data_IF_160803723411
#
_entry.id   IF_160803723411
#
_cell.length_a   1.000
_cell.length_b   1.000
_cell.length_c   1.000
_cell.angle_alpha   90.00
_cell.angle_beta   90.00
_cell.angle_gamma   90.00
#
_symmetry.space_group_name_H-M   'P 1'
#
loop_
_entity.id
_entity.type
_entity.pdbx_description
1 polymer ?
#
# COMPACT_ATOMS: atom_id res chain seq x y z
N UNK A 1 5.64 3.03 -16.44
CA UNK A 1 5.54 1.49 -16.71
C UNK A 1 6.76 0.77 -17.42
N UNK A 2 6.92 1.03 -18.65
CA UNK A 2 8.00 0.51 -18.92
C UNK A 2 9.61 1.04 -18.69
N UNK A 3 9.56 2.15 -18.22
CA UNK A 3 10.90 2.48 -17.26
C UNK A 3 11.05 1.37 -16.26
N UNK A 4 9.74 1.16 -15.46
CA UNK A 4 10.10 -0.11 -13.87
C UNK A 4 10.70 -1.34 -14.85
N UNK A 5 10.11 -1.95 -16.04
CA UNK A 5 10.68 -3.04 -16.75
C UNK A 5 11.95 -3.01 -17.27
N UNK A 6 12.13 -2.00 -17.60
CA UNK A 6 13.60 -1.79 -18.36
C UNK A 6 14.33 -1.86 -17.06
N UNK A 7 14.23 -1.01 -15.84
CA UNK A 7 15.46 -1.70 -14.95
C UNK A 7 15.35 -2.86 -14.33
N UNK A 8 14.39 -3.89 -14.65
CA UNK A 8 14.71 -5.32 -14.02
C UNK A 8 15.37 -5.95 -15.33
N UNK A 9 15.30 -5.40 -16.61
CA UNK A 9 15.99 -6.18 -17.88
C UNK A 9 17.62 -5.53 -17.75
N UNK A 10 17.67 -4.33 -17.36
CA UNK A 10 19.09 -3.60 -17.07
C UNK A 10 19.94 -4.21 -16.13
N UNK A 11 19.09 -4.82 -14.81
CA UNK A 11 19.82 -5.23 -13.64
C UNK A 11 19.78 -6.57 -13.25
N UNK A 12 18.80 -7.82 -14.27
CA UNK A 12 18.85 -8.98 -14.11
C UNK A 12 18.71 -9.70 -15.27
N UNK A 13 19.37 -11.23 -15.36
CA UNK A 13 19.63 -11.45 -16.45
C UNK A 13 18.06 -12.42 -16.24
N UNK A 14 17.13 -12.11 -17.53
CA UNK A 14 16.01 -12.70 -17.28
C UNK A 14 15.75 -14.10 -17.44
N UNK A 15 14.39 -14.89 -16.67
CA UNK A 15 13.90 -15.89 -17.76
C UNK A 15 13.57 -16.08 -19.22
N UNK A 16 13.62 -17.36 -19.85
CA UNK A 16 12.75 -17.20 -21.17
C UNK A 16 11.65 -17.13 -21.30
N UNK A 17 10.96 -17.48 -20.02
CA UNK A 17 9.25 -16.92 -19.54
C UNK A 17 9.45 -15.53 -20.09
N UNK A 18 10.12 -15.30 -19.07
CA UNK A 18 10.43 -13.21 -18.97
C UNK A 18 10.47 -12.51 -19.94
N UNK A 19 11.45 -13.21 -20.76
CA UNK A 19 11.66 -12.67 -22.34
C UNK A 19 10.61 -12.47 -23.32
N UNK A 20 9.73 -14.10 -23.57
CA UNK A 20 8.76 -14.03 -24.15
C UNK A 20 7.33 -13.28 -24.06
N UNK A 21 7.51 -12.80 -22.63
CA UNK A 21 6.42 -12.17 -21.90
C UNK A 21 6.09 -10.66 -22.80
N UNK A 22 4.79 -10.58 -23.54
CA UNK A 22 4.36 -9.10 -24.33
C UNK A 22 4.77 -8.31 -23.20
N UNK A 23 4.35 -8.10 -22.28
CA UNK A 23 4.32 -7.40 -20.90
C UNK A 23 5.12 -8.32 -19.76
N UNK A 24 6.24 -7.76 -19.77
CA UNK A 24 7.08 -8.38 -18.37
C UNK A 24 6.83 -7.77 -17.10
N UNK A 25 6.37 -9.07 -16.37
CA UNK A 25 5.67 -8.04 -14.96
C UNK A 25 6.69 -9.10 -13.92
N UNK A 26 7.32 -8.37 -13.01
CA UNK A 26 8.32 -9.09 -12.54
C UNK A 26 8.18 -10.31 -11.34
N UNK A 27 6.85 -9.45 -10.51
CA UNK A 27 6.20 -10.40 -9.62
C UNK A 27 5.07 -11.49 -10.04
N UNK A 28 4.41 -11.32 -11.55
CA UNK A 28 4.16 -12.79 -12.29
C UNK A 28 2.76 -12.72 -11.65
N UNK A 29 1.67 -11.57 -11.08
CA UNK A 29 0.71 -11.75 -10.09
C UNK A 29 -0.64 -12.07 -11.29
N UNK A 30 -1.43 -11.98 -10.21
CA UNK A 30 -3.28 -12.44 -11.24
C UNK A 30 -3.74 -10.84 -10.79
N UNK A 31 -3.30 -10.40 -9.62
CA UNK A 31 -4.36 -8.71 -9.55
C UNK A 31 -4.21 -7.54 -10.40
N UNK A 32 -2.82 -7.30 -10.88
CA UNK A 32 -2.61 -6.67 -11.75
C UNK A 32 -1.45 -7.18 -13.08
N UNK A 33 -1.67 -5.93 -13.88
CA UNK A 33 -0.58 -6.09 -15.25
C UNK A 33 0.95 -5.81 -15.17
N UNK A 34 1.03 -4.98 -13.75
CA UNK A 34 2.09 -4.71 -12.96
C UNK A 34 2.70 -4.76 -11.62
N UNK A 35 3.21 -5.69 -11.35
CA UNK A 35 3.47 -5.31 -9.84
C UNK A 35 4.96 -5.29 -9.43
N UNK A 36 5.43 -4.43 -8.67
CA UNK A 36 7.29 -4.22 -8.75
C UNK A 36 7.55 -3.66 -7.19
N UNK A 37 8.87 -4.35 -6.45
CA UNK A 37 9.41 -3.60 -5.63
C UNK A 37 9.11 -2.09 -5.62
N UNK A 38 8.40 -1.64 -4.28
CA UNK A 38 8.34 0.08 -4.38
C UNK A 38 10.02 0.73 -4.46
N UNK A 39 11.01 0.18 -4.51
CA UNK A 39 12.37 0.79 -4.79
C UNK A 39 12.62 0.92 -6.56
N UNK A 40 11.87 0.25 -7.30
CA UNK A 40 11.97 -0.26 -8.50
C UNK A 40 11.14 0.88 -8.94
N UNK A 41 9.79 1.09 -8.88
CA UNK A 41 9.12 2.52 -9.25
C UNK A 41 9.86 3.86 -8.58
N UNK A 42 10.00 4.01 -7.54
CA UNK A 42 11.32 5.50 -7.27
C UNK A 42 12.00 5.80 -8.17
N UNK A 43 13.14 4.61 -8.57
CA UNK A 43 14.00 4.85 -8.99
C UNK A 43 13.70 5.13 -10.71
N UNK A 44 12.66 4.64 -10.93
CA UNK A 44 11.83 5.43 -12.64
C UNK A 44 11.45 6.50 -12.83
N UNK A 45 10.72 6.80 -11.16
CA UNK A 45 10.12 8.13 -10.65
C UNK A 45 11.37 9.28 -11.07
N UNK A 46 12.36 8.44 -10.30
CA UNK A 46 13.45 10.08 -9.75
C UNK A 46 14.52 10.16 -11.05
N UNK A 47 14.58 8.98 -11.99
CA UNK A 47 14.85 9.09 -13.63
C UNK A 47 14.03 10.36 -14.70
N UNK A 48 12.39 10.35 -14.38
CA UNK A 48 11.56 11.29 -14.96
C UNK A 48 12.05 12.71 -14.74
N UNK A 49 12.49 12.65 -12.97
CA UNK A 49 12.14 14.00 -12.59
C UNK A 49 13.73 14.67 -12.42
N UNK A 50 14.77 14.03 -12.57
CA UNK A 50 15.87 14.14 -12.33
C UNK A 50 16.33 15.58 -13.53
N UNK A 51 16.05 15.46 -15.10
CA UNK A 51 16.44 16.35 -15.69
C UNK A 51 15.39 17.63 -15.55
N UNK A 52 14.55 17.56 -15.00
CA UNK A 52 14.05 18.68 -14.37
C UNK A 52 14.47 19.75 -12.82
N UNK A 53 14.93 18.93 -12.14
CA UNK A 53 15.85 19.27 -10.88
C UNK A 53 16.87 19.90 -11.45
N UNK A 54 17.90 19.07 -12.46
CA UNK A 54 18.91 19.84 -12.31
C UNK A 54 19.07 20.94 -12.93
N UNK A 55 18.05 20.92 -13.88
CA UNK A 55 17.80 22.19 -14.86
C UNK A 55 16.94 23.77 -14.09
N UNK A 56 16.97 23.15 -12.63
CA UNK A 56 15.93 24.42 -11.79
C UNK A 56 14.86 24.44 -11.63
N UNK A 57 14.00 23.68 -12.57
CA UNK A 57 12.53 23.55 -12.64
C UNK A 57 12.00 23.10 -11.91
N UNK A 58 12.15 22.34 -11.05
CA UNK A 58 11.40 21.29 -10.25
C UNK A 58 12.33 21.56 -8.99
N UNK A 59 11.86 21.26 -8.09
CA UNK A 59 12.42 21.56 -6.71
C UNK A 59 11.33 19.92 -5.93
N UNK A 60 12.12 19.29 -5.03
CA UNK A 60 11.17 18.22 -3.90
C UNK A 60 11.42 18.84 -2.75
N UNK A 61 10.11 18.61 -1.77
CA UNK A 61 10.70 18.58 -0.24
C UNK A 61 10.03 17.21 0.13
N UNK A 62 11.34 16.26 0.51
CA UNK A 62 10.67 15.23 0.95
C UNK A 62 9.93 15.78 2.89
N UNK A 63 9.63 14.62 3.51
CA UNK A 63 9.16 14.71 4.51
C UNK A 63 8.13 16.07 5.11
N UNK A 64 7.51 16.79 3.92
CA UNK A 64 6.74 17.64 4.35
C UNK A 64 5.06 17.74 4.00
N UNK A 65 4.90 17.89 5.06
CA UNK A 65 3.57 17.63 5.71
C UNK A 65 2.92 19.33 6.04
N UNK A 66 1.45 19.55 4.35
CA UNK A 66 0.80 19.93 4.93
C UNK A 66 -0.19 20.58 6.43
N UNK A 67 -0.07 21.96 6.36
CA UNK A 67 -0.16 22.72 7.88
C UNK A 67 -1.41 23.30 7.56
N UNK A 68 -1.21 24.76 6.64
CA UNK A 68 -2.70 25.27 6.57
C UNK A 68 -2.60 26.03 5.06
N UNK A 69 -3.47 26.21 4.92
CA UNK A 69 -3.38 27.40 3.47
C UNK A 69 -4.58 28.58 4.24
N UNK A 70 -4.24 29.43 2.93
CA UNK A 70 -4.66 31.29 3.20
C UNK A 70 -5.34 31.37 2.17
N UNK A 71 -6.28 32.04 2.21
CA UNK A 71 -7.22 32.31 1.12
C UNK A 71 -7.13 33.74 1.31
N UNK A 72 -7.59 34.36 -0.11
CA UNK A 72 -8.02 35.94 -0.17
C UNK A 72 -8.83 35.83 -0.76
N UNK A 73 -10.11 36.29 -0.93
CA UNK A 73 -11.60 35.68 -1.77
C UNK A 73 -11.40 34.20 -2.23
N UNK A 74 -11.03 34.25 -3.55
CA UNK A 74 -11.36 32.58 -3.71
C UNK A 74 -10.11 32.19 -4.96
N UNK A 75 -9.03 33.30 -4.20
CA UNK A 75 -7.45 32.21 -4.41
C UNK A 75 -6.85 32.07 -3.44
N UNK A 76 -5.76 30.93 -3.59
CA UNK A 76 -5.27 30.72 -2.92
C UNK A 76 -3.83 31.78 -2.63
N UNK A 77 -3.61 32.49 -1.45
CA UNK A 77 -2.17 32.92 -1.68
C UNK A 77 -1.17 31.77 -1.20
N UNK A 78 -1.43 31.58 0.38
CA UNK A 78 -0.11 31.05 0.85
C UNK A 78 -0.57 29.71 1.15
N UNK A 79 0.83 28.55 1.02
CA UNK A 79 0.12 27.40 1.59
C UNK A 79 1.94 26.85 2.56
N UNK A 80 1.31 26.78 3.51
CA UNK A 80 2.23 26.10 4.69
C UNK A 80 2.82 25.09 5.04
N UNK A 81 3.90 24.31 4.95
CA UNK A 81 4.15 22.73 5.23
C UNK A 81 5.68 22.94 6.34
N UNK A 82 5.30 21.76 7.24
CA UNK A 82 5.95 21.31 8.12
C UNK A 82 6.70 20.39 7.32
N UNK A 83 8.76 20.81 7.51
CA UNK A 83 9.44 19.62 6.98
C UNK A 83 10.68 18.99 8.05
N UNK A 84 11.10 18.45 7.75
CA UNK A 84 10.94 16.77 8.87
C UNK A 84 10.51 17.37 10.42
N UNK A 85 9.57 16.58 11.28
CA UNK A 85 9.34 16.60 12.81
C UNK A 85 9.13 17.99 13.19
N UNK A 86 7.95 18.76 12.25
CA UNK A 86 7.42 20.32 12.67
C UNK A 86 8.56 21.23 12.94
N UNK A 87 9.95 20.80 12.65
CA UNK A 87 11.38 21.94 13.11
C UNK A 87 11.70 22.64 11.73
N UNK A 88 10.82 22.91 10.66
CA UNK A 88 11.04 23.84 9.71
C UNK A 88 9.46 23.79 9.15
N UNK A 89 9.39 25.11 8.94
CA UNK A 89 8.12 25.39 8.48
C UNK A 89 8.21 25.89 7.01
N UNK A 90 7.95 25.74 5.78
CA UNK A 90 8.07 26.41 4.60
C UNK A 90 6.78 26.50 4.27
N UNK A 91 6.97 28.40 3.82
CA UNK A 91 5.48 29.19 3.03
C UNK A 91 5.74 29.28 1.69
N UNK A 92 5.03 28.64 0.62
CA UNK A 92 4.91 28.66 -0.66
C UNK A 92 4.12 29.52 -1.09
N UNK A 93 4.39 30.58 -2.74
CA UNK A 93 3.27 31.24 -2.84
C UNK A 93 3.42 30.69 -4.45
N UNK A 94 2.31 30.59 -5.12
CA UNK A 94 2.38 29.79 -6.07
C UNK A 94 1.37 30.41 -6.82
N UNK A 95 1.69 30.38 -8.31
CA UNK A 95 0.25 31.14 -9.20
C UNK A 95 -0.93 29.84 -9.28
N UNK A 96 -0.43 28.81 -9.06
CA UNK A 96 -1.31 27.36 -9.05
C UNK A 96 -1.09 26.07 -7.79
N UNK A 97 -1.89 25.94 -7.34
CA UNK A 97 -2.04 24.73 -6.27
C UNK A 97 -2.37 23.37 -6.66
N UNK A 98 -2.09 22.49 -6.99
CA UNK A 98 -2.35 20.83 -7.08
C UNK A 98 -2.45 20.22 -6.02
N UNK A 99 -3.65 19.32 -5.70
CA UNK A 99 -3.63 19.01 -4.84
C UNK A 99 -3.53 17.15 -5.26
N UNK A 100 -2.70 16.92 -4.76
CA UNK A 100 -2.45 15.31 -4.98
C UNK A 100 -2.39 14.02 -3.93
N UNK A 101 -2.36 14.72 -2.69
CA UNK A 101 -2.63 13.21 -1.68
C UNK A 101 -3.84 12.93 -1.66
N UNK A 102 -3.68 11.54 -0.78
CA UNK A 102 -4.36 10.43 -1.25
C UNK A 102 -5.85 10.82 -1.34
N UNK A 103 -5.87 11.83 0.29
CA UNK A 103 -7.40 12.03 0.83
C UNK A 103 -7.65 14.07 0.69
N UNK A 104 -7.00 14.05 0.07
CA UNK A 104 -7.62 15.99 -0.84
C UNK A 104 -7.18 16.53 0.44
N UNK A 105 -5.90 16.73 1.14
CA UNK A 105 -5.74 17.15 2.32
C UNK A 105 -5.74 18.91 2.37
N UNK A 106 -5.90 19.40 1.01
CA UNK A 106 -5.65 20.95 0.74
C UNK A 106 -7.08 21.52 0.85
N UNK A 107 -8.14 20.66 0.60
CA UNK A 107 -9.54 21.25 0.82
C UNK A 107 -10.34 21.64 1.56
N UNK A 108 -10.24 20.57 3.25
CA UNK A 108 -10.39 20.81 4.38
C UNK A 108 -9.74 22.06 5.07
N UNK A 109 -9.02 22.47 4.93
CA UNK A 109 -8.27 23.47 5.33
C UNK A 109 -8.33 24.99 4.34
N UNK A 110 -9.50 24.79 3.25
CA UNK A 110 -9.72 25.87 2.70
C UNK A 110 -11.33 25.91 2.93
N UNK A 111 -11.90 25.27 3.22
CA UNK A 111 -13.39 24.63 3.42
C UNK A 111 -13.67 25.14 4.56
N UNK A 112 -14.49 26.22 5.56
CA UNK A 112 -14.99 26.35 6.65
C UNK A 112 -15.79 25.29 6.97
N UNK A 113 -16.08 24.73 8.35
CA UNK A 113 -16.75 23.72 8.67
C UNK A 113 -18.23 23.80 8.49
N UNK A 114 -18.56 22.79 7.67
CA UNK A 114 -19.83 22.87 7.18
C UNK A 114 -20.10 22.93 5.67
N UNK A 115 -18.84 22.71 4.59
CA UNK A 115 -19.08 23.12 3.19
C UNK A 115 -18.92 21.46 2.70
N UNK A 116 -19.13 20.43 3.63
CA UNK A 116 -19.20 18.91 3.15
C UNK A 116 -20.11 19.01 1.94
N UNK A 117 -20.73 19.79 0.63
CA UNK A 117 -21.53 19.17 0.22
C UNK A 117 -21.48 19.71 -1.74
N UNK A 118 -19.97 19.81 -2.08
CA UNK A 118 -19.76 19.48 -3.46
C UNK A 118 -19.49 18.03 -3.76
N UNK A 119 -20.37 17.35 -4.42
CA UNK A 119 -19.78 16.13 -5.13
C UNK A 119 -18.92 16.48 -6.17
N UNK A 120 -17.60 15.53 -6.21
CA UNK A 120 -17.39 15.70 -7.43
C UNK A 120 -17.77 15.32 -8.95
N UNK A 121 -18.01 15.90 -9.79
CA UNK A 121 -18.83 15.14 -10.94
C UNK A 121 -18.35 14.47 -11.62
N UNK A 122 -18.47 13.39 -11.05
CA UNK A 122 -17.91 12.06 -11.72
C UNK A 122 -19.14 11.23 -11.47
N UNK A 123 -19.46 10.85 -12.63
CA UNK A 123 -20.68 9.59 -12.69
C UNK A 123 -20.80 8.23 -12.19
N UNK A 124 -19.36 7.94 -11.72
CA UNK A 124 -18.78 6.92 -11.30
C UNK A 124 -18.30 7.03 -9.87
N UNK A 125 -18.57 8.42 -9.37
CA UNK A 125 -17.87 8.65 -7.76
C UNK A 125 -18.47 7.94 -6.42
N UNK A 126 -17.60 8.11 -5.65
CA UNK A 126 -17.74 7.31 -4.49
C UNK A 126 -19.36 7.77 -3.67
N UNK A 127 -20.11 6.63 -3.32
CA UNK A 127 -21.33 6.48 -2.92
C UNK A 127 -21.16 7.58 -1.52
N UNK A 128 -22.54 8.36 -1.31
CA UNK A 128 -22.51 9.41 -0.11
C UNK A 128 -22.08 8.86 1.32
N UNK A 129 -22.62 7.76 1.03
CA UNK A 129 -22.95 6.57 2.50
C UNK A 129 -21.20 5.71 2.34
N UNK A 130 -20.62 5.84 1.96
CA UNK A 130 -19.54 4.55 1.67
C UNK A 130 -18.33 5.23 2.63
N UNK A 131 -17.94 4.67 3.67
CA UNK A 131 -17.60 4.47 4.79
C UNK A 131 -15.73 4.54 4.58
N UNK A 132 -15.03 5.09 4.02
CA UNK A 132 -13.49 5.22 4.22
C UNK A 132 -12.84 3.92 4.65
N UNK A 133 -12.26 3.14 4.20
CA UNK A 133 -11.61 2.08 4.07
C UNK A 133 -10.20 2.41 4.07
N UNK A 134 -9.21 1.75 5.37
CA UNK A 134 -7.88 1.77 5.02
C UNK A 134 -7.32 0.90 5.54
N UNK A 135 -5.83 0.54 5.24
CA UNK A 135 -4.80 -0.61 5.53
C UNK A 135 -3.74 -0.20 5.49
N UNK A 136 -2.72 -1.15 5.97
CA UNK A 136 -1.33 -0.85 5.91
C UNK A 136 -0.92 -2.79 4.90
N UNK A 137 -0.47 -1.97 3.82
CA UNK A 137 0.34 -3.14 3.21
C UNK A 137 1.58 -3.70 4.04
N UNK A 138 2.00 -4.98 3.43
CA UNK A 138 3.25 -5.49 4.11
C UNK A 138 4.03 -6.47 3.52
N UNK A 139 5.36 -6.67 3.13
CA UNK A 139 6.04 -7.62 2.15
C UNK A 139 6.37 -8.57 3.25
N UNK A 140 6.57 -9.97 2.31
CA UNK A 140 6.86 -11.09 2.93
C UNK A 140 7.75 -12.07 1.99
N UNK A 141 8.34 -12.75 2.40
CA UNK A 141 8.97 -13.65 1.35
C UNK A 141 8.94 -14.81 2.74
N UNK A 142 8.70 -16.07 1.69
CA UNK A 142 8.80 -17.39 2.52
C UNK A 142 10.10 -18.28 2.52
N UNK A 143 10.84 -18.55 3.64
CA UNK A 143 11.76 -19.23 4.39
C UNK A 143 11.81 -20.83 4.80
N UNK A 144 11.82 -22.09 4.08
CA UNK A 144 11.55 -23.25 4.22
C UNK A 144 12.34 -23.40 5.34
N UNK A 145 11.80 -23.95 6.47
CA UNK A 145 12.50 -24.65 7.56
C UNK A 145 13.22 -23.50 8.45
N UNK A 146 12.84 -22.14 8.30
CA UNK A 146 13.09 -21.09 9.31
C UNK A 146 11.84 -20.36 9.87
N UNK A 147 11.85 -20.16 11.16
CA UNK A 147 10.52 -19.46 11.92
C UNK A 147 10.89 -18.34 12.09
N UNK A 148 10.10 -17.22 11.68
CA UNK A 148 9.90 -15.87 11.60
C UNK A 148 8.53 -15.45 12.05
N UNK A 149 7.63 -15.83 13.13
CA UNK A 149 6.91 -15.60 13.60
C UNK A 149 6.69 -14.31 14.76
N UNK A 150 6.18 -13.47 14.22
CA UNK A 150 6.53 -11.82 15.01
C UNK A 150 6.10 -11.88 16.58
N UNK A 151 6.43 -11.19 17.28
CA UNK A 151 5.40 -11.17 18.88
C UNK A 151 4.29 -11.47 18.81
N UNK A 152 2.95 -11.48 19.43
CA UNK A 152 1.69 -11.40 19.37
C UNK A 152 1.37 -9.50 19.43
N UNK A 153 0.91 -9.29 18.00
CA UNK A 153 0.92 -7.89 17.77
C UNK A 153 -0.67 -7.44 19.01
N UNK A 154 -0.15 -6.01 19.05
CA UNK A 154 -1.37 -5.75 20.09
C UNK A 154 -2.58 -5.75 19.95
N UNK A 155 -3.35 -5.62 20.35
CA UNK A 155 -5.16 -5.60 19.70
C UNK A 155 -5.37 -7.02 19.34
N UNK A 156 -4.42 -7.66 19.33
CA UNK A 156 -4.61 -8.97 18.03
C UNK A 156 -5.69 -9.89 18.81
N UNK A 157 -6.37 -10.34 20.14
CA UNK A 157 -7.29 -10.94 20.57
C UNK A 157 -8.73 -10.58 20.04
N UNK A 158 -8.63 -9.41 20.49
CA UNK A 158 -9.61 -8.19 20.22
C UNK A 158 -10.35 -8.80 18.12
N UNK A 159 -9.16 -7.91 17.75
CA UNK A 159 -9.49 -8.16 16.34
C UNK A 159 -10.05 -9.35 16.23
N UNK A 160 -9.64 -10.68 16.40
CA UNK A 160 -9.55 -12.11 15.98
C UNK A 160 -11.07 -12.13 16.31
N UNK A 161 -11.43 -11.64 17.48
CA UNK A 161 -12.87 -11.68 17.50
C UNK A 161 -13.83 -11.04 16.91
N UNK A 162 -13.65 -9.59 16.41
CA UNK A 162 -14.73 -8.36 16.16
C UNK A 162 -14.51 -8.13 14.61
N UNK A 163 -13.19 -8.45 14.12
CA UNK A 163 -13.12 -8.72 12.55
C UNK A 163 -11.85 -9.84 12.01
N UNK A 164 -12.32 -11.33 12.12
CA UNK A 164 -11.86 -12.46 11.81
C UNK A 164 -11.16 -12.24 11.11
N UNK A 165 -9.28 -12.76 11.05
CA UNK A 165 -8.58 -12.95 10.32
C UNK A 165 -9.08 -13.88 9.11
N UNK A 166 -8.89 -14.09 7.59
CA UNK A 166 -9.31 -15.12 6.67
C UNK A 166 -8.97 -14.88 5.35
N UNK A 167 -8.77 -16.13 4.67
CA UNK A 167 -8.20 -15.99 3.17
C UNK A 167 -9.70 -16.06 2.48
N UNK A 168 -10.77 -15.93 3.54
CA UNK A 168 -12.50 -16.13 2.42
C UNK A 168 -11.94 -14.44 1.54
N UNK A 169 -12.90 -15.09 0.10
CA UNK A 169 -12.94 -13.85 -0.69
C UNK A 169 -14.10 -14.14 -1.22
N UNK A 170 -14.47 -13.19 -2.22
CA UNK A 170 -15.83 -12.51 -2.65
C UNK A 170 -15.62 -12.45 -4.28
N UNK A 171 -15.95 -13.34 -4.69
CA UNK A 171 -15.78 -13.80 -6.27
C UNK A 171 -17.25 -14.07 -7.03
N UNK A 172 -17.26 -13.12 -7.61
CA UNK A 172 -19.06 -12.83 -8.29
C UNK A 172 -19.63 -12.75 -6.93
N UNK A 173 -21.41 -13.10 -7.20
CA UNK A 173 -22.33 -13.18 -5.77
C UNK A 173 -21.68 -14.11 -4.59
N UNK A 174 -20.09 -14.90 -5.25
CA UNK A 174 -20.25 -16.12 -3.85
C UNK A 174 -18.77 -15.71 -2.91
N UNK A 175 -18.70 -15.81 -1.71
CA UNK A 175 -17.77 -15.77 -0.71
C UNK A 175 -17.34 -17.54 -1.26
N UNK A 176 -16.17 -17.54 -1.17
CA UNK A 176 -15.31 -18.83 -1.51
C UNK A 176 -13.70 -18.39 -0.52
N UNK A 177 -13.47 -19.82 -0.13
CA UNK A 177 -12.49 -19.87 1.03
C UNK A 177 -11.09 -20.30 -0.27
N UNK A 178 -10.19 -19.02 -0.08
CA UNK A 178 -9.20 -19.28 -0.88
C UNK A 178 -7.89 -20.09 0.33
N UNK A 179 -6.96 -19.82 -0.69
CA UNK A 179 -5.69 -20.39 0.15
C UNK A 179 -4.57 -19.53 0.16
N UNK A 180 -3.63 -20.07 0.65
CA UNK A 180 -2.04 -18.87 0.60
C UNK A 180 -1.30 -19.17 -0.42
N UNK A 181 -0.89 -19.87 -0.94
CA UNK A 181 -0.01 -20.61 -2.11
C UNK A 181 -0.64 -21.53 -3.25
N UNK A 182 -1.90 -22.57 -3.20
CA UNK A 182 -2.16 -23.41 -4.09
C UNK A 182 -3.47 -23.01 -4.58
N UNK A 183 -3.51 -22.51 -5.92
CA UNK A 183 -4.60 -22.43 -6.49
C UNK A 183 -6.07 -23.24 -6.56
N UNK A 184 -7.25 -22.55 -6.32
CA UNK A 184 -8.05 -22.74 -5.73
C UNK A 184 -9.17 -22.80 -7.31
N UNK A 185 -9.81 -24.08 -7.92
CA UNK A 185 -10.59 -23.86 -9.15
C UNK A 185 -11.74 -23.14 -9.02
N UNK A 186 -11.83 -22.30 -10.16
CA UNK A 186 -12.99 -21.12 -10.01
C UNK A 186 -12.27 -19.91 -9.20
N UNK A 187 -11.92 -19.70 -8.81
CA UNK A 187 -10.42 -18.78 -8.49
C UNK A 187 -9.45 -18.41 -9.21
N UNK A 188 -9.16 -16.94 -8.56
CA UNK A 188 -8.57 -16.12 -10.06
C UNK A 188 -6.57 -16.59 -9.42
N UNK A 189 -6.50 -17.22 -8.28
CA UNK A 189 -5.52 -17.34 -7.74
C UNK A 189 -5.14 -17.40 -5.97
N UNK A 190 -4.75 -18.21 -5.66
CA UNK A 190 -4.12 -17.78 -4.42
C UNK A 190 -3.44 -16.77 -3.72
N UNK A 191 -3.17 -16.17 -2.31
CA UNK A 191 -3.31 -14.93 -1.94
C UNK A 191 -1.81 -14.51 -2.34
N UNK A 192 -0.59 -15.57 -1.71
CA UNK A 192 0.63 -15.49 -2.67
C UNK A 192 0.98 -14.60 -3.86
N UNK A 193 0.10 -15.12 -4.59
CA UNK A 193 0.26 -14.72 -6.07
C UNK A 193 -0.43 -13.82 -6.40
N UNK A 194 -1.42 -13.06 -5.55
CA UNK A 194 -2.05 -12.13 -5.78
C UNK A 194 -1.84 -10.59 -6.24
N UNK A 195 -0.73 -10.24 -5.60
CA UNK A 195 0.21 -8.76 -5.25
C UNK A 195 1.81 -8.93 -5.04
N UNK A 196 1.87 -9.97 -5.57
CA UNK A 196 3.38 -10.55 -5.62
C UNK A 196 4.42 -10.12 -6.56
N UNK A 197 5.11 -9.37 -5.83
CA UNK A 197 6.03 -8.05 -6.50
C UNK A 197 7.25 -8.77 -6.92
N UNK A 198 7.64 -9.69 -6.66
CA UNK A 198 9.02 -10.50 -7.10
C UNK A 198 8.52 -12.25 -7.47
N UNK A 199 8.55 -12.43 -8.56
CA UNK A 199 8.26 -14.30 -8.70
C UNK A 199 10.02 -14.36 -8.93
N UNK A 200 10.42 -15.67 -8.45
CA UNK A 200 12.06 -15.60 -8.63
C UNK A 200 12.04 -16.82 -10.21
N UNK A 201 11.20 -17.19 -10.99
CA UNK A 201 11.08 -17.60 -12.05
C UNK A 201 10.84 -17.08 -12.95
N UNK A 202 10.75 -15.34 -12.73
CA UNK A 202 11.02 -14.08 -14.16
C UNK A 202 12.64 -14.20 -14.08
N UNK A 203 13.38 -14.68 -13.64
CA UNK A 203 14.81 -14.50 -13.42
C UNK A 203 15.14 -15.76 -13.68
N UNK A 204 16.60 -15.65 -14.21
CA UNK A 204 17.44 -16.82 -14.50
C UNK A 204 17.92 -17.20 -12.93
N UNK A 205 18.41 -18.24 -12.95
CA UNK A 205 18.91 -19.10 -11.51
C UNK A 205 19.93 -18.08 -10.71
N UNK A 206 19.33 -17.37 -9.99
CA UNK A 206 20.65 -17.00 -8.70
C UNK A 206 20.76 -15.28 -8.27
N UNK A 207 19.71 -15.18 -9.70
CA UNK A 207 19.66 -13.34 -10.01
C UNK A 207 19.26 -12.86 -8.41
N UNK A 208 17.72 -13.46 -8.23
CA UNK A 208 17.17 -12.74 -6.85
C UNK A 208 17.14 -14.61 -5.78
N UNK A 209 16.84 -14.01 -4.97
CA UNK A 209 16.79 -15.00 -3.92
C UNK A 209 15.36 -15.61 -3.29
N UNK A 210 14.58 -15.22 -4.27
CA UNK A 210 13.15 -16.20 -3.44
C UNK A 210 12.33 -14.91 -3.93
N UNK A 211 10.76 -15.56 -4.20
CA UNK A 211 9.67 -14.51 -4.62
C UNK A 211 9.49 -13.97 -2.92
N UNK A 212 8.81 -12.88 -3.26
CA UNK A 212 8.22 -11.72 -2.58
C UNK A 212 6.76 -11.19 -2.78
N UNK A 213 6.30 -11.36 -1.98
CA UNK A 213 4.39 -11.17 -1.43
C UNK A 213 4.25 -9.92 -0.99
N UNK A 214 3.41 -9.18 -1.54
CA UNK A 214 2.56 -7.64 -1.18
C UNK A 214 1.50 -8.28 -0.69
N UNK A 215 1.34 -8.54 0.92
CA UNK A 215 -0.02 -8.52 1.48
C UNK A 215 -0.66 -7.27 1.36
N UNK A 216 -1.90 -7.36 0.56
CA UNK A 216 -3.17 -6.61 0.58
C UNK A 216 -4.56 -7.67 0.54
N UNK A 217 -5.15 -7.08 1.59
CA UNK A 217 -6.22 -8.52 2.07
C UNK A 217 -7.66 -7.51 2.29
N UNK A 218 -9.22 -8.05 2.19
CA UNK A 218 -9.83 -7.53 2.61
C UNK A 218 -9.99 -7.22 3.70
N UNK A 219 -9.76 -8.34 4.37
CA UNK A 219 -9.53 -8.93 5.82
C UNK A 219 -8.62 -7.56 6.84
N UNK A 220 -7.83 -6.66 6.06
CA UNK A 220 -7.28 -6.09 7.03
C UNK A 220 -7.35 -4.43 6.66
N UNK A 221 -8.84 -4.37 6.10
CA UNK A 221 -9.39 -3.09 5.88
C UNK A 221 -9.86 -2.63 6.97
N UNK A 222 -9.41 -1.81 7.97
CA UNK A 222 -10.39 -1.10 9.01
C UNK A 222 -11.22 -0.09 8.16
N UNK A 223 -12.44 -0.32 8.80
CA UNK A 223 -13.53 0.91 8.20
C UNK A 223 -14.03 1.31 9.53
N UNK A 224 -13.89 1.75 9.85
CA UNK A 224 -13.90 2.09 11.83
C UNK A 224 -13.30 3.55 11.35
N UNK A 225 -14.04 4.49 11.56
CA UNK A 225 -13.34 6.01 12.31
C UNK A 225 -12.90 6.54 11.18
N UNK A 226 -12.88 7.53 11.35
CA UNK A 226 -12.43 9.19 9.85
C UNK A 226 -11.43 9.32 10.25
N UNK A 227 -10.15 9.10 9.30
CA UNK A 227 -8.82 9.76 9.30
C UNK A 227 -8.76 10.84 8.50
N UNK A 228 -9.57 11.39 7.88
CA UNK A 228 -9.78 12.29 7.45
C UNK A 228 -10.51 13.85 8.00
N UNK A 229 -11.74 12.95 8.98
CA UNK A 229 -12.37 14.06 10.18
C UNK A 229 -11.55 14.22 11.47
N UNK A 230 -11.18 12.96 11.66
CA UNK A 230 -9.77 13.03 12.94
C UNK A 230 -8.91 13.94 13.38
N UNK A 231 -8.99 14.48 14.62
CA UNK A 231 -8.01 15.36 15.06
C UNK A 231 -6.95 14.40 15.84
N UNK A 232 -5.60 15.23 15.49
CA UNK A 232 -4.23 14.88 15.15
C UNK A 232 -4.70 13.19 16.09
N UNK A 233 -4.95 13.47 17.20
CA UNK A 233 -4.59 12.34 18.39
C UNK A 233 -5.53 10.92 17.58
N UNK A 234 -6.83 10.93 17.06
CA UNK A 234 -7.23 10.57 17.25
C UNK A 234 -7.33 9.69 15.77
N UNK A 235 -6.78 10.64 14.89
CA UNK A 235 -5.96 10.07 13.70
C UNK A 235 -4.71 8.93 13.60
N UNK A 236 -3.67 9.59 14.83
CA UNK A 236 -2.62 8.65 15.37
C UNK A 236 -3.61 7.34 15.85
N UNK A 237 -4.29 7.50 16.64
CA UNK A 237 -4.44 6.69 17.33
C UNK A 237 -5.16 5.20 15.96
N UNK A 238 -6.35 5.73 15.41
CA UNK A 238 -7.09 5.04 13.85
C UNK A 238 -5.78 4.63 13.14
N UNK A 239 -4.58 5.40 12.51
CA UNK A 239 -3.35 4.74 11.86
C UNK A 239 -2.64 3.72 12.72
N UNK A 240 -2.74 4.17 13.91
CA UNK A 240 -2.09 2.58 14.81
C UNK A 240 -2.74 1.44 14.86
N UNK A 241 -3.96 1.57 14.90
CA UNK A 241 -5.07 0.49 14.97
C UNK A 241 -4.79 -0.29 13.80
N UNK A 242 -5.03 0.24 12.35
CA UNK A 242 -4.67 -0.27 11.16
C UNK A 242 -3.66 -0.60 10.99
N UNK A 243 -2.46 -0.79 11.50
CA UNK A 243 -1.28 -0.77 11.91
C UNK A 243 -1.33 -2.38 12.48
N UNK A 244 -1.45 -2.30 13.96
CA UNK A 244 -1.60 -3.60 14.51
C UNK A 244 -2.79 -4.41 13.51
N UNK A 245 -4.03 -3.75 12.93
CA UNK A 245 -4.73 -5.28 12.43
C UNK A 245 -4.04 -5.95 10.89
N UNK A 246 -3.09 -5.11 10.49
CA UNK A 246 -2.04 -5.68 9.42
C UNK A 246 -1.23 -6.92 9.66
N UNK A 247 -0.42 -5.98 10.83
CA UNK A 247 0.14 -7.30 11.87
C UNK A 247 -0.34 -8.32 12.40
N UNK A 248 -1.62 -8.17 13.07
CA UNK A 248 -2.57 -9.49 12.91
C UNK A 248 -2.59 -10.39 12.07
N UNK A 249 -2.96 -9.88 10.90
CA UNK A 249 -3.15 -10.96 9.92
C UNK A 249 -2.20 -11.42 9.69
N UNK A 250 -0.47 -10.93 9.31
CA UNK A 250 0.59 -11.55 9.11
C UNK A 250 1.03 -12.44 10.89
N UNK A 251 0.42 -12.21 11.80
CA UNK A 251 0.21 -13.35 12.96
C UNK A 251 -0.20 -14.46 12.68
N UNK A 252 -1.42 -14.45 12.25
CA UNK A 252 -2.38 -15.15 12.24
C UNK A 252 -2.12 -16.09 10.97
N UNK A 253 -1.62 -15.64 9.82
CA UNK A 253 -1.02 -16.50 8.52
C UNK A 253 0.16 -17.71 9.56
N UNK A 254 0.98 -16.88 10.58
CA UNK A 254 1.97 -17.43 10.67
C UNK A 254 1.67 -18.62 11.94
N UNK A 255 0.46 -18.97 12.14
CA UNK A 255 0.27 -19.20 13.88
C UNK A 255 -0.80 -19.95 13.38
N UNK A 256 -2.01 -19.79 13.20
CA UNK A 256 -3.60 -20.17 12.82
C UNK A 256 -4.27 -20.47 11.92
N UNK A 257 -3.53 -19.80 10.47
CA UNK A 257 -4.29 -19.82 8.88
C UNK A 257 -4.10 -21.43 8.62
N UNK A 258 -5.47 -21.98 8.18
CA UNK A 258 -4.92 -23.43 7.79
C UNK A 258 -4.15 -23.59 6.38
N UNK A 259 -3.07 -24.37 7.17
CA UNK A 259 -1.83 -25.23 5.45
C UNK A 259 -2.71 -25.43 4.67
N UNK A 260 -2.36 -25.13 3.12
CA UNK A 260 -2.66 -25.49 1.80
C UNK A 260 -2.73 -26.59 1.98
N UNK A 261 -1.97 -27.78 2.35
CA UNK A 261 -1.86 -29.33 2.52
C UNK A 261 -2.64 -29.99 3.92
N UNK A 262 -3.06 -29.24 4.17
CA UNK A 262 -4.25 -29.96 4.95
C UNK A 262 -3.92 -30.60 6.25
N UNK A 263 -2.10 -30.03 6.70
CA UNK A 263 -1.53 -30.26 7.41
C UNK A 263 -1.56 -29.62 8.43
N UNK A 264 -2.55 -29.27 9.42
CA UNK A 264 -2.24 -28.36 10.94
C UNK A 264 -2.23 -27.15 10.07
N UNK A 265 -2.22 -25.74 10.95
CA UNK A 265 -2.18 -24.41 10.70
C UNK A 265 -0.88 -23.72 11.00
N UNK A 266 -0.83 -22.72 10.54
CA UNK A 266 0.60 -21.45 10.25
C UNK A 266 1.16 -21.92 9.31
N UNK A 267 2.06 -20.33 8.69
CA UNK A 267 3.37 -20.54 8.09
C UNK A 267 4.46 -19.87 8.66
N UNK A 268 4.54 -20.63 10.05
CA UNK A 268 5.97 -19.70 10.32
C UNK A 268 7.36 -19.25 9.72
N UNK A 269 7.55 -19.59 8.77
CA UNK A 269 8.55 -19.43 7.73
C UNK A 269 8.25 -18.32 6.92
N UNK A 270 6.78 -17.65 6.87
CA UNK A 270 6.77 -16.28 6.26
C UNK A 270 7.76 -15.73 7.12
N UNK A 271 8.56 -14.76 6.52
CA UNK A 271 9.47 -13.71 7.07
C UNK A 271 9.00 -11.83 6.26
N UNK A 272 8.14 -11.12 7.42
CA UNK A 272 8.42 -9.67 7.24
C UNK A 272 9.43 -9.22 6.51
N UNK A 273 9.26 -8.53 5.79
CA UNK A 273 10.62 -7.56 5.13
C UNK A 273 9.78 -5.61 5.02
N UNK A 274 10.72 -6.00 6.28
CA UNK A 274 11.14 -4.32 6.65
C UNK A 274 12.05 -3.39 5.66
N UNK A 275 12.76 -4.13 5.01
CA UNK A 275 14.04 -3.26 3.95
C UNK A 275 12.72 -3.38 2.74
N UNK A 276 11.91 -3.71 2.18
CA UNK A 276 11.41 -3.50 1.01
C UNK A 276 10.36 -2.44 1.11
N UNK A 277 9.56 -2.48 2.69
CA UNK A 277 8.86 -1.39 2.64
C UNK A 277 9.33 0.01 3.42
N UNK A 278 10.79 0.00 3.74
CA UNK A 278 11.74 1.34 4.17
C UNK A 278 10.84 2.01 5.21
N UNK A 279 10.33 0.98 5.93
CA UNK A 279 9.67 1.29 7.86
C UNK A 279 10.32 0.48 8.49
N UNK A 280 10.54 0.76 9.77
CA UNK A 280 10.77 0.12 10.82
C UNK A 280 9.95 -0.73 11.54
N UNK A 281 8.24 -1.18 11.36
CA UNK A 281 7.43 -2.13 11.47
C UNK A 281 7.11 -2.96 10.17
N UNK A 282 7.63 -2.79 9.35
CA UNK A 282 7.39 -3.18 8.00
C UNK A 282 6.49 -3.35 7.48
N UNK A 283 5.60 -1.89 7.69
CA UNK A 283 4.44 -1.80 6.93
C UNK A 283 4.90 -0.77 5.74
N UNK A 284 3.79 -0.40 5.08
CA UNK A 284 3.52 1.14 3.86
C UNK A 284 4.20 1.94 4.86
N UNK A 285 5.14 3.08 4.50
CA UNK A 285 4.96 4.19 4.98
C UNK A 285 3.31 4.99 4.61
N UNK A 286 2.76 4.81 4.21
CA UNK A 286 1.04 5.52 4.20
C UNK A 286 0.00 4.34 4.13
N UNK A 287 -1.10 4.58 4.59
CA UNK A 287 -2.20 3.68 4.12
C UNK A 287 -2.84 3.17 3.10
N UNK A 288 -2.80 2.27 2.26
CA UNK A 288 -3.82 2.30 1.52
C UNK A 288 -5.10 2.43 1.54
N UNK A 289 -5.64 3.46 1.00
CA UNK A 289 -7.56 4.38 1.18
C UNK A 289 -8.19 3.85 -0.26
N UNK A 290 -9.18 3.03 0.14
CA UNK A 290 -9.96 2.02 -1.39
C UNK A 290 -10.92 3.35 -1.75
N UNK A 291 -11.13 4.67 -1.04
CA UNK A 291 -11.75 6.20 -2.08
C UNK A 291 -10.95 7.09 -2.05
N UNK A 292 -10.22 7.37 -3.11
CA UNK A 292 -10.17 9.00 -3.63
C UNK A 292 -11.16 9.57 -3.63
N UNK A 293 -10.60 10.88 -2.82
CA UNK A 293 -12.03 12.65 -3.31
C UNK A 293 -11.64 12.88 -4.72
N UNK A 294 -10.57 12.34 -5.03
CA UNK A 294 -10.33 13.22 -6.78
C UNK A 294 -11.49 13.30 -7.35
#
# INVERSE_FOLDING_TARGET
REQIRNRYRERYQLSDKALAAPFFNPGDNWGNHLCCEPRAALAALLRMLLPQIEAGRLQIFYHAHLLSAELTGTSINTVTVAQPDFNRQLCFHAAYYLDATELGDLLPLLESPGANDTPSQQTDGPHPTAHLTFSYQFAVDFRPNEKHTIPTPPDYAYNREHQPYTLRMHYGEHERNNTFFTPVEGLPGPLWTYRRILAAEQFAPGQVAGDVSLVHWAGTALGEGNIIEANPEARIALLQRAKNLSLGLLYWLQTEAPRDDGQGCGYPELRLRPDIMGTYDGLSQTPYTCQSRH
#
